data_IF_064097721867
#
_entry.id   IF_064097721867
#
_cell.length_a   1.000
_cell.length_b   1.000
_cell.length_c   1.000
_cell.angle_alpha   90.00
_cell.angle_beta   90.00
_cell.angle_gamma   90.00
#
_symmetry.space_group_name_H-M   'P 1'
#
loop_
_entity.id
_entity.type
_entity.pdbx_description
1 polymer ?
#
# COMPACT_ATOMS: atom_id res chain seq x y z
N UNK A 1 1.39 -27.81 -28.82
CA UNK A 1 0.50 -26.62 -28.85
C UNK A 1 -0.41 -27.16 -27.58
N UNK A 2 -0.82 -26.62 -26.48
CA UNK A 2 -1.41 -25.14 -25.76
C UNK A 2 -0.44 -24.50 -24.88
N UNK A 3 1.00 -24.07 -24.52
CA UNK A 3 1.30 -23.61 -23.33
C UNK A 3 0.35 -21.96 -22.95
N UNK A 4 0.11 -21.13 -24.22
CA UNK A 4 -0.29 -19.58 -24.12
C UNK A 4 -1.69 -19.81 -23.27
N UNK A 5 -2.60 -20.39 -23.66
CA UNK A 5 -3.65 -20.49 -23.10
C UNK A 5 -4.20 -20.67 -21.30
N UNK A 6 -2.61 -21.50 -21.47
CA UNK A 6 -2.63 -21.54 -19.49
C UNK A 6 -1.71 -20.48 -19.13
N UNK A 7 -0.78 -19.83 -19.43
CA UNK A 7 -0.47 -18.59 -19.42
C UNK A 7 -1.05 -17.85 -19.36
N UNK A 8 -2.17 -17.13 -20.26
CA UNK A 8 -2.95 -15.86 -20.71
C UNK A 8 -4.20 -16.00 -19.13
N UNK A 9 -4.54 -17.34 -18.88
CA UNK A 9 -5.17 -17.57 -17.59
C UNK A 9 -5.15 -17.12 -16.79
N UNK A 10 -3.68 -17.83 -16.57
CA UNK A 10 -3.06 -17.06 -14.89
C UNK A 10 -2.57 -15.70 -14.96
N UNK A 11 -2.36 -14.63 -15.96
CA UNK A 11 -2.16 -13.45 -15.97
C UNK A 11 -3.81 -12.97 -15.70
N UNK A 12 -4.78 -12.95 -16.38
CA UNK A 12 -5.71 -13.03 -16.21
C UNK A 12 -6.27 -12.81 -14.94
N UNK A 13 -6.11 -14.66 -14.07
CA UNK A 13 -6.75 -14.24 -12.49
C UNK A 13 -5.38 -13.67 -11.34
N UNK A 14 -4.22 -13.35 -12.04
CA UNK A 14 -3.52 -12.33 -11.55
C UNK A 14 -4.08 -10.92 -11.15
N UNK A 15 -4.22 -10.41 -12.99
CA UNK A 15 -4.79 -9.40 -12.54
C UNK A 15 -6.41 -8.81 -11.83
N UNK A 16 -6.77 -9.51 -12.31
CA UNK A 16 -8.14 -9.75 -10.80
C UNK A 16 -7.99 -9.91 -9.95
N UNK A 17 -7.21 -10.87 -9.13
CA UNK A 17 -6.78 -10.76 -7.80
C UNK A 17 -6.64 -9.59 -7.08
N UNK A 18 -5.31 -9.11 -8.03
CA UNK A 18 -4.59 -7.74 -7.86
C UNK A 18 -5.70 -6.67 -7.73
N UNK A 19 -6.70 -6.29 -8.57
CA UNK A 19 -7.69 -5.49 -8.82
C UNK A 19 -8.72 -5.33 -8.00
N UNK A 20 -9.00 -6.77 -7.41
CA UNK A 20 -10.01 -6.92 -6.24
C UNK A 20 -9.21 -6.82 -4.48
N UNK A 21 -7.66 -6.48 -4.65
CA UNK A 21 -7.05 -6.14 -3.40
C UNK A 21 -6.75 -7.73 -2.74
N UNK A 22 -7.18 -8.88 -3.74
CA UNK A 22 -7.29 -10.20 -2.68
C UNK A 22 -5.63 -10.62 -2.67
N UNK A 23 -5.75 -11.57 -1.44
CA UNK A 23 -4.07 -11.56 -1.19
C UNK A 23 -3.83 -13.25 -2.51
N UNK A 24 -2.82 -12.46 -3.40
CA UNK A 24 -2.52 -13.47 -3.92
C UNK A 24 -1.48 -14.45 -3.86
N UNK A 25 -2.13 -15.83 -4.03
CA UNK A 25 -1.14 -17.30 -3.96
C UNK A 25 -1.61 -18.30 -4.66
N UNK A 26 -0.58 -19.22 -5.21
CA UNK A 26 -0.91 -20.27 -6.24
C UNK A 26 -2.34 -20.75 -6.06
N UNK A 27 -3.21 -20.86 -4.39
CA UNK A 27 -4.44 -21.35 -4.20
C UNK A 27 -5.16 -20.11 -4.72
N UNK A 28 -5.42 -19.65 -4.38
CA UNK A 28 -6.24 -18.39 -5.43
C UNK A 28 -6.07 -18.28 -6.90
N UNK A 29 -4.60 -18.70 -7.20
CA UNK A 29 -4.93 -18.25 -9.04
C UNK A 29 -5.66 -19.79 -9.40
N UNK A 30 -5.01 -20.86 -9.05
CA UNK A 30 -5.86 -21.87 -9.18
C UNK A 30 -7.56 -21.94 -9.23
N UNK A 31 -8.00 -21.30 -7.96
CA UNK A 31 -9.18 -21.56 -8.03
C UNK A 31 -9.47 -20.47 -9.42
N UNK A 32 -8.86 -19.51 -9.35
CA UNK A 32 -9.72 -17.94 -10.14
C UNK A 32 -9.44 -18.47 -11.59
N UNK A 33 -8.10 -19.16 -11.99
CA UNK A 33 -8.17 -19.24 -13.39
C UNK A 33 -8.65 -20.56 -13.79
N UNK A 34 -9.13 -21.62 -12.84
CA UNK A 34 -10.15 -22.49 -13.03
C UNK A 34 -9.22 -23.74 -13.54
N UNK A 35 -7.67 -23.72 -12.89
CA UNK A 35 -6.83 -24.74 -13.19
C UNK A 35 -6.63 -25.42 -12.15
N UNK A 36 -6.30 -26.65 -11.79
CA UNK A 36 -5.73 -27.72 -11.12
C UNK A 36 -4.28 -27.36 -10.89
N UNK A 37 -4.54 -27.51 -9.04
CA UNK A 37 -3.15 -27.12 -8.25
C UNK A 37 -1.72 -27.64 -8.79
N UNK A 38 -1.92 -28.87 -8.96
CA UNK A 38 -0.87 -30.02 -9.60
C UNK A 38 -1.11 -29.73 -10.93
N UNK A 39 -1.53 -28.91 -11.57
CA UNK A 39 -0.93 -28.59 -13.35
C UNK A 39 -0.62 -27.41 -12.69
N UNK A 40 -0.40 -25.97 -11.88
CA UNK A 40 0.17 -25.07 -11.89
C UNK A 40 1.81 -25.61 -10.97
N UNK A 41 1.44 -26.49 -10.04
CA UNK A 41 3.59 -27.07 -9.24
C UNK A 41 3.87 -27.73 -10.45
N UNK A 42 3.35 -28.39 -11.30
CA UNK A 42 4.07 -28.87 -12.42
C UNK A 42 4.80 -28.26 -13.49
N UNK A 43 3.98 -26.66 -13.71
CA UNK A 43 4.76 -25.82 -14.23
C UNK A 43 5.02 -24.86 -13.92
N UNK A 44 6.97 -24.90 -14.42
CA UNK A 44 7.97 -24.13 -13.62
C UNK A 44 7.56 -22.31 -13.66
N UNK A 45 7.32 -22.26 -15.12
CA UNK A 45 6.86 -20.54 -15.46
C UNK A 45 5.59 -20.21 -14.81
N UNK A 46 4.78 -21.18 -14.65
CA UNK A 46 3.51 -20.67 -13.91
C UNK A 46 3.70 -20.65 -12.29
N UNK A 47 4.82 -21.14 -11.61
CA UNK A 47 5.63 -20.78 -10.52
C UNK A 47 6.01 -20.02 -10.40
N UNK A 48 6.61 -19.28 -11.02
CA UNK A 48 7.80 -18.39 -11.24
C UNK A 48 6.97 -16.96 -11.22
N UNK A 49 6.19 -17.01 -12.07
CA UNK A 49 4.92 -15.87 -12.49
C UNK A 49 4.21 -15.72 -11.37
N UNK A 50 3.81 -16.36 -10.87
CA UNK A 50 2.81 -16.48 -9.50
C UNK A 50 3.82 -15.94 -8.30
N UNK A 51 5.34 -16.43 -8.41
CA UNK A 51 6.03 -15.84 -7.14
C UNK A 51 6.79 -14.35 -7.26
N UNK A 52 6.66 -13.84 -8.54
CA UNK A 52 7.36 -12.96 -9.35
C UNK A 52 5.67 -11.87 -8.45
N UNK A 53 5.15 -11.86 -9.00
CA UNK A 53 3.68 -11.23 -8.73
C UNK A 53 3.58 -10.86 -7.17
N UNK A 54 3.44 -11.91 -6.33
CA UNK A 54 2.96 -12.03 -5.04
C UNK A 54 4.64 -10.95 -4.22
N UNK A 55 5.91 -11.07 -4.75
CA UNK A 55 7.22 -10.37 -4.60
C UNK A 55 6.59 -8.87 -5.10
N UNK A 56 6.70 -8.66 -6.07
CA UNK A 56 5.87 -7.15 -6.47
C UNK A 56 4.90 -6.80 -5.79
N UNK A 57 3.84 -7.59 -5.57
CA UNK A 57 3.04 -6.74 -4.60
C UNK A 57 3.31 -6.27 -3.31
N UNK A 58 3.98 -7.20 -2.43
CA UNK A 58 4.33 -6.94 -1.44
C UNK A 58 5.91 -6.05 -1.39
N UNK A 59 6.28 -5.70 -1.71
CA UNK A 59 7.51 -4.69 -2.30
C UNK A 59 6.33 -2.93 -2.81
N UNK A 60 5.40 -3.48 -3.43
CA UNK A 60 4.61 -2.34 -3.19
C UNK A 60 3.57 -1.96 -2.11
N UNK A 61 3.12 -2.79 -1.37
CA UNK A 61 2.59 -2.55 -0.48
C UNK A 61 3.69 -1.67 0.46
N UNK A 62 5.09 -2.68 0.76
CA UNK A 62 5.33 -1.61 1.89
C UNK A 62 5.88 -0.48 1.40
N UNK A 63 6.39 -0.02 -0.10
CA UNK A 63 6.39 1.34 -0.48
C UNK A 63 5.52 2.22 -0.29
N UNK A 64 4.46 1.78 -0.15
CA UNK A 64 2.98 2.69 -0.14
C UNK A 64 2.87 2.88 1.60
N UNK A 65 3.07 2.10 2.63
CA UNK A 65 3.20 2.12 3.69
C UNK A 65 4.45 3.23 4.18
N UNK A 66 5.52 2.84 4.06
CA UNK A 66 6.90 3.81 4.01
C UNK A 66 6.44 5.18 3.69
N UNK A 67 5.78 5.52 2.56
CA UNK A 67 5.12 6.95 2.03
C UNK A 67 4.31 7.37 2.97
N UNK A 68 3.17 6.40 3.75
CA UNK A 68 2.37 7.06 4.29
C UNK A 68 2.37 7.38 5.58
N UNK A 69 3.59 6.37 6.40
CA UNK A 69 4.51 6.67 7.65
C UNK A 69 5.05 8.35 7.44
N UNK A 70 5.55 8.48 6.11
CA UNK A 70 6.64 9.89 6.01
C UNK A 70 5.09 11.13 5.84
N UNK A 71 4.38 10.57 5.43
CA UNK A 71 3.28 11.76 5.45
C UNK A 71 2.19 12.22 6.54
N UNK A 72 2.65 11.08 7.74
CA UNK A 72 1.94 11.24 8.99
C UNK A 72 2.88 11.75 9.73
N UNK A 73 4.02 11.70 9.77
CA UNK A 73 4.99 12.29 10.54
C UNK A 73 5.37 13.88 9.97
N UNK A 74 5.22 14.05 8.84
CA UNK A 74 5.54 15.69 8.16
C UNK A 74 3.99 16.39 8.71
N UNK A 75 2.59 15.46 8.57
CA UNK A 75 2.06 16.54 9.01
C UNK A 75 1.58 16.38 10.49
N UNK A 76 1.81 15.70 11.54
CA UNK A 76 2.35 15.44 13.03
C UNK A 76 3.36 16.76 13.26
N UNK A 77 4.41 16.77 12.65
CA UNK A 77 5.54 18.30 12.68
C UNK A 77 4.79 19.22 12.48
N UNK A 78 4.01 19.52 11.38
CA UNK A 78 3.19 20.61 11.39
C UNK A 78 2.23 20.91 12.46
N UNK A 79 1.53 19.99 12.71
CA UNK A 79 0.65 20.01 13.31
C UNK A 79 1.28 21.11 14.87
N UNK A 80 2.18 20.08 15.15
CA UNK A 80 3.23 20.59 16.70
C UNK A 80 3.70 22.02 16.36
N UNK A 81 4.40 22.65 15.32
CA UNK A 81 4.83 23.54 14.76
C UNK A 81 3.66 24.68 15.00
N UNK A 82 2.29 24.40 14.36
CA UNK A 82 1.26 25.59 14.54
C UNK A 82 1.02 25.80 15.97
N UNK A 83 0.57 24.78 16.76
CA UNK A 83 0.53 24.45 18.12
C UNK A 83 1.45 25.71 19.03
N UNK A 84 2.80 25.39 18.79
CA UNK A 84 3.68 26.43 19.33
C UNK A 84 3.71 27.68 19.39
N UNK A 85 3.35 27.63 17.55
CA UNK A 85 3.40 29.47 17.31
C UNK A 85 1.76 29.95 17.99
N UNK A 86 0.58 29.29 17.96
CA UNK A 86 -0.27 29.69 18.84
C UNK A 86 -0.35 29.96 20.05
N UNK A 87 0.59 29.04 21.06
CA UNK A 87 1.11 29.07 22.61
C UNK A 87 1.78 30.59 22.52
N UNK A 88 2.84 30.96 21.55
CA UNK A 88 3.69 31.55 21.79
C UNK A 88 2.56 32.82 21.71
N UNK A 89 1.68 33.13 20.66
CA UNK A 89 0.80 34.11 20.27
C UNK A 89 0.24 34.85 21.80
N UNK A 90 -0.62 33.35 22.22
CA UNK A 90 -0.86 33.56 23.23
C UNK A 90 -0.27 34.17 24.60
N UNK A 91 0.32 33.76 24.64
CA UNK A 91 1.59 34.41 25.87
C UNK A 91 2.25 35.70 25.60
N UNK A 92 1.97 36.32 24.37
CA UNK A 92 2.22 37.19 23.93
C UNK A 92 0.95 38.15 24.14
N UNK A 93 0.07 37.75 24.10
CA UNK A 93 -1.53 38.38 24.26
C UNK A 93 -1.45 38.86 25.48
N UNK A 94 -1.72 37.76 26.39
CA UNK A 94 -1.60 37.64 27.57
C UNK A 94 -0.72 38.41 28.88
N UNK A 95 0.72 38.60 28.44
CA UNK A 95 1.72 39.27 28.85
C UNK A 95 1.86 40.50 28.32
N UNK A 96 0.90 41.26 27.45
CA UNK A 96 0.94 42.48 27.42
C UNK A 96 0.11 43.40 28.40
N UNK A 97 0.76 44.03 29.33
CA UNK A 97 -0.57 44.77 30.24
C UNK A 97 -1.78 45.36 29.74
N UNK A 98 -2.82 45.51 29.89
CA UNK A 98 -3.78 46.26 29.57
C UNK A 98 -3.49 47.59 30.22
N UNK A 99 -2.54 48.83 29.24
CA UNK A 99 -2.44 49.70 29.89
C UNK A 99 -3.75 50.41 28.65
N UNK A 100 -4.98 50.15 30.42
CA UNK A 100 -6.40 51.23 29.89
C UNK A 100 -5.99 52.50 30.05
N UNK A 101 -6.10 53.27 29.28
CA UNK A 101 -5.85 54.75 28.95
C UNK A 101 -7.01 55.60 29.70
N UNK A 102 -6.60 56.31 30.74
CA UNK A 102 -7.20 57.31 31.58
C UNK A 102 -7.77 58.65 30.93
#
# INVERSE_FOLDING_TARGET
MSAEPLKERIETALQELTGQGARISITAVAARAGIPRSSLYRNAQARELIARRIAETHLHADMNLAAEVTRLRILIETLAARVRNQEERLRHLEGRPHTTPR
#
